data_IF_284169945490
#
_entry.id   IF_284169945490
#
_cell.length_a   1.000
_cell.length_b   1.000
_cell.length_c   1.000
_cell.angle_alpha   90.00
_cell.angle_beta   90.00
_cell.angle_gamma   90.00
#
_symmetry.space_group_name_H-M   'P 1'
#
loop_
_entity.id
_entity.type
_entity.pdbx_description
1 polymer ?
#
# COMPACT_ATOMS: atom_id res chain seq x y z
N UNK A 1 0.85 9.65 25.63
CA UNK A 1 2.69 9.54 25.13
C UNK A 1 2.39 8.51 23.85
N UNK A 2 1.68 8.18 23.15
CA UNK A 2 1.39 7.60 21.68
C UNK A 2 1.35 8.33 20.61
N UNK A 3 1.29 9.79 20.79
CA UNK A 3 1.24 10.71 19.52
C UNK A 3 2.50 11.19 19.17
N UNK A 4 3.31 11.41 20.41
CA UNK A 4 4.41 12.48 20.24
C UNK A 4 5.77 11.12 19.56
N UNK A 5 5.86 10.24 20.19
CA UNK A 5 6.40 8.94 18.70
C UNK A 5 6.21 9.08 17.82
N UNK A 6 4.92 9.14 17.55
CA UNK A 6 4.00 8.88 15.97
C UNK A 6 4.36 9.85 15.41
N UNK A 7 4.59 11.09 15.79
CA UNK A 7 4.96 12.58 15.14
C UNK A 7 6.68 12.81 14.84
N UNK A 8 7.73 11.90 15.55
CA UNK A 8 8.64 11.96 15.48
C UNK A 8 9.20 11.04 14.01
N UNK A 9 8.26 9.54 13.89
CA UNK A 9 8.73 8.96 13.04
C UNK A 9 8.34 9.66 11.61
N UNK A 10 6.83 10.32 11.45
CA UNK A 10 6.81 11.06 10.26
C UNK A 10 7.67 12.54 10.13
N UNK A 11 8.08 12.57 10.92
CA UNK A 11 9.05 14.00 10.59
C UNK A 11 10.77 13.80 10.64
N UNK A 12 10.86 12.31 11.00
CA UNK A 12 11.99 11.95 10.48
C UNK A 12 12.57 11.81 9.03
N UNK A 13 10.97 10.94 8.48
CA UNK A 13 11.22 10.17 7.24
C UNK A 13 10.78 11.73 6.29
N UNK A 14 10.55 12.96 7.11
CA UNK A 14 10.29 13.93 6.13
C UNK A 14 11.76 14.90 5.90
N UNK A 15 12.85 14.62 7.11
CA UNK A 15 13.58 15.20 7.01
C UNK A 15 14.75 14.48 6.09
N UNK A 16 14.45 13.14 5.70
CA UNK A 16 15.50 12.36 5.20
C UNK A 16 15.28 12.68 3.32
N UNK A 17 13.73 13.27 3.28
CA UNK A 17 13.67 13.49 2.03
C UNK A 17 13.67 14.91 1.11
N UNK A 18 14.01 16.06 2.42
CA UNK A 18 14.59 17.13 2.52
C UNK A 18 16.00 17.08 1.90
N UNK A 19 17.09 16.35 2.58
CA UNK A 19 18.66 16.38 2.55
C UNK A 19 19.32 16.19 1.24
N UNK A 20 18.75 15.50 0.16
CA UNK A 20 18.70 14.47 -0.97
C UNK A 20 18.57 15.24 -2.25
N UNK A 21 18.85 16.63 -2.51
CA UNK A 21 18.81 17.55 -3.68
C UNK A 21 19.28 18.52 -3.78
N UNK A 22 20.69 18.39 -4.46
CA UNK A 22 21.51 19.02 -5.02
C UNK A 22 21.79 18.37 -6.31
N UNK A 23 20.93 19.06 -7.58
CA UNK A 23 21.47 18.51 -8.86
C UNK A 23 19.85 19.37 -9.58
N UNK A 24 20.57 20.10 -10.63
CA UNK A 24 19.73 20.66 -12.17
C UNK A 24 17.91 20.86 -11.15
N UNK A 25 17.56 21.30 -11.13
CA UNK A 25 16.17 21.71 -10.70
C UNK A 25 15.58 21.83 -11.73
N UNK A 26 14.63 20.77 -12.63
CA UNK A 26 13.31 21.02 -13.30
C UNK A 26 12.24 22.37 -12.61
N UNK A 27 12.09 22.68 -13.18
CA UNK A 27 11.01 23.63 -12.93
C UNK A 27 9.69 23.20 -12.07
N UNK A 28 9.66 23.62 -10.44
CA UNK A 28 8.84 22.39 -9.66
C UNK A 28 7.28 23.06 -10.34
N UNK A 29 6.58 22.66 -11.06
CA UNK A 29 5.29 22.74 -11.15
C UNK A 29 4.81 23.01 -9.72
N UNK A 30 4.46 24.35 -8.94
CA UNK A 30 3.78 24.55 -8.06
C UNK A 30 2.27 24.27 -8.11
N UNK A 31 1.82 22.81 -8.28
CA UNK A 31 0.47 22.50 -8.08
C UNK A 31 0.09 22.08 -6.37
N UNK A 32 -1.02 22.96 -6.24
CA UNK A 32 -1.50 22.55 -4.91
C UNK A 32 -2.23 21.25 -5.20
N UNK A 33 -1.55 20.98 -4.87
CA UNK A 33 -2.19 18.78 -4.16
C UNK A 33 -3.31 19.04 -3.11
N UNK A 34 -4.03 19.29 -2.98
CA UNK A 34 -5.25 19.59 -2.38
C UNK A 34 -5.65 18.26 -2.01
N UNK A 35 -5.37 17.31 -0.65
CA UNK A 35 -6.02 16.01 -0.51
C UNK A 35 -5.87 15.45 -1.58
N UNK A 36 -4.60 14.70 -2.46
CA UNK A 36 -4.84 14.08 -3.46
C UNK A 36 -4.18 12.53 -2.65
N UNK A 37 -4.84 11.61 -2.48
CA UNK A 37 -4.69 10.04 -1.85
C UNK A 37 -4.09 9.21 -3.43
N UNK A 38 -3.25 8.74 -3.21
CA UNK A 38 -2.32 7.84 -4.35
C UNK A 38 -2.47 6.67 -3.34
N UNK A 39 -2.64 5.42 -4.36
CA UNK A 39 -2.30 3.75 -3.39
C UNK A 39 -2.09 2.96 -4.70
N UNK A 40 -1.25 2.48 -4.51
CA UNK A 40 -0.28 1.79 -5.25
C UNK A 40 -0.10 0.18 -4.93
N UNK A 41 -1.24 -0.59 -6.01
CA UNK A 41 -1.49 -2.27 -5.38
C UNK A 41 -0.16 -2.80 -6.58
N UNK A 42 0.60 -3.52 -6.70
CA UNK A 42 1.42 -4.23 -7.36
C UNK A 42 1.82 -5.52 -7.22
N UNK A 43 2.33 -6.04 -8.44
CA UNK A 43 3.22 -7.57 -8.34
C UNK A 43 3.84 -7.37 -7.62
N UNK A 44 4.93 -8.98 -7.78
CA UNK A 44 6.01 -8.56 -6.90
C UNK A 44 7.03 -8.95 -8.09
N UNK A 45 8.43 -8.08 -7.72
CA UNK A 45 9.11 -7.62 -9.25
C UNK A 45 8.89 -6.95 -10.15
N UNK A 46 7.57 -6.34 -10.32
CA UNK A 46 7.20 -5.26 -10.98
C UNK A 46 8.05 -3.59 -11.03
N UNK A 47 8.75 -3.46 -9.72
CA UNK A 47 9.00 -2.56 -9.70
C UNK A 47 7.93 -1.64 -8.99
N UNK A 48 6.87 -1.65 -8.29
CA UNK A 48 5.84 -0.62 -7.97
C UNK A 48 6.16 0.02 -6.31
N UNK A 49 7.19 -0.47 -5.83
CA UNK A 49 7.66 0.00 -4.72
C UNK A 49 9.00 1.47 -5.09
N UNK A 50 9.64 0.77 -5.81
CA UNK A 50 10.33 1.87 -6.81
C UNK A 50 9.70 3.34 -6.95
N UNK A 51 8.73 2.56 -8.13
CA UNK A 51 7.86 3.77 -8.98
C UNK A 51 6.96 4.71 -7.76
N UNK A 52 6.33 3.78 -7.14
CA UNK A 52 5.78 4.59 -5.73
C UNK A 52 6.41 5.44 -5.04
N UNK A 53 7.95 5.88 -4.67
CA UNK A 53 8.75 6.14 -4.09
C UNK A 53 9.43 7.41 -4.69
N UNK A 54 9.53 7.36 -6.28
CA UNK A 54 9.75 8.09 -7.14
C UNK A 54 8.84 9.19 -7.34
N UNK A 55 7.41 8.67 -7.13
CA UNK A 55 6.45 9.57 -7.53
C UNK A 55 5.96 10.57 -6.15
N UNK A 56 6.73 9.88 -5.14
CA UNK A 56 6.24 11.01 -3.94
C UNK A 56 7.78 11.77 -3.53
N UNK A 57 8.77 11.64 -4.47
CA UNK A 57 9.93 12.40 -4.66
C UNK A 57 9.29 13.64 -5.43
N UNK A 58 8.88 13.53 -6.45
CA UNK A 58 8.73 13.56 -7.77
C UNK A 58 7.57 15.11 -6.88
N UNK A 59 6.55 14.73 -6.30
CA UNK A 59 5.32 15.46 -6.10
C UNK A 59 5.55 15.97 -4.75
N UNK A 60 6.47 15.58 -4.09
CA UNK A 60 6.90 16.09 -2.64
C UNK A 60 6.01 15.90 -1.46
N UNK A 61 4.97 14.27 -1.58
CA UNK A 61 4.36 14.14 -0.89
C UNK A 61 4.79 12.65 -0.06
N UNK A 62 4.30 12.59 1.39
CA UNK A 62 5.01 11.37 1.81
C UNK A 62 4.35 10.10 1.29
N UNK A 63 5.27 9.36 1.53
CA UNK A 63 5.57 7.58 1.25
C UNK A 63 5.21 6.71 2.21
N UNK A 64 4.13 5.88 1.79
CA UNK A 64 4.10 5.01 3.25
C UNK A 64 3.62 3.51 2.22
N UNK A 65 5.25 2.70 2.90
CA UNK A 65 4.98 1.43 2.48
C UNK A 65 4.49 0.78 4.05
N UNK A 66 4.26 -0.90 3.44
CA UNK A 66 4.05 -1.76 4.29
C UNK A 66 4.92 -1.95 5.63
N UNK A 67 6.25 -1.75 5.53
CA UNK A 67 7.19 -1.52 6.37
C UNK A 67 6.62 -0.79 8.11
N UNK A 68 6.30 0.70 6.88
CA UNK A 68 5.58 2.02 8.21
C UNK A 68 4.48 2.02 8.39
N UNK A 69 3.72 1.26 7.59
CA UNK A 69 2.11 1.29 7.98
C UNK A 69 2.55 -0.08 9.25
N UNK A 70 2.95 -1.29 9.03
CA UNK A 70 3.04 -2.25 10.11
C UNK A 70 3.82 -1.44 11.25
N UNK A 71 4.73 -1.14 11.06
CA UNK A 71 5.32 -0.47 12.26
C UNK A 71 4.45 0.78 13.16
N UNK A 72 3.61 1.63 12.36
CA UNK A 72 3.03 2.12 13.35
C UNK A 72 1.27 1.48 14.05
N UNK A 73 1.59 0.67 13.33
CA UNK A 73 0.25 -0.41 13.99
C UNK A 73 0.83 -1.14 14.95
N UNK A 74 2.22 -1.50 14.63
CA UNK A 74 2.79 -2.13 16.75
C UNK A 74 3.02 -1.44 17.39
N UNK A 75 3.23 -0.10 17.25
CA UNK A 75 3.30 0.89 18.03
C UNK A 75 2.35 1.49 18.81
N UNK A 76 1.09 1.22 18.00
CA UNK A 76 -0.47 1.12 18.40
C UNK A 76 -0.72 0.41 19.46
N UNK A 77 -0.23 -0.71 20.39
CA UNK A 77 -0.16 -1.69 20.92
C UNK A 77 -0.20 -3.24 19.93
N UNK A 78 0.32 -2.98 18.72
CA UNK A 78 0.82 -4.62 18.38
C UNK A 78 2.08 -4.75 18.19
N UNK A 79 2.56 -6.18 18.91
CA UNK A 79 4.26 -6.58 18.98
C UNK A 79 4.23 -7.14 17.12
N UNK A 80 5.73 -6.74 16.70
CA UNK A 80 6.32 -7.86 15.31
C UNK A 80 6.11 -8.51 15.33
N UNK A 81 6.62 -9.52 16.82
CA UNK A 81 6.39 -10.78 16.84
C UNK A 81 5.51 -11.44 16.24
N UNK A 82 4.37 -10.98 16.96
CA UNK A 82 2.72 -11.14 16.96
C UNK A 82 2.53 -11.57 15.49
N UNK A 83 2.77 -10.11 14.56
CA UNK A 83 2.49 -9.72 13.07
C UNK A 83 2.83 -10.89 12.26
N UNK A 84 4.23 -11.23 12.52
CA UNK A 84 4.88 -11.99 11.33
C UNK A 84 4.62 -13.76 11.48
N UNK A 85 4.54 -13.88 13.08
CA UNK A 85 4.23 -15.76 13.08
C UNK A 85 2.62 -15.93 12.20
N UNK A 86 1.90 -14.46 12.35
CA UNK A 86 0.76 -15.07 12.05
C UNK A 86 0.10 -14.63 10.18
N UNK A 87 1.17 -13.46 9.99
CA UNK A 87 0.90 -13.49 8.47
C UNK A 87 1.45 -15.13 7.83
N UNK A 88 2.30 -15.74 8.33
CA UNK A 88 2.67 -17.15 7.70
C UNK A 88 1.62 -17.98 7.77
N UNK A 89 0.69 -18.02 9.08
CA UNK A 89 -0.54 -18.86 9.08
C UNK A 89 -1.69 -18.36 8.85
N UNK A 90 -1.83 -17.44 7.86
CA UNK A 90 -2.87 -16.75 7.11
C UNK A 90 -3.41 -17.99 5.90
N UNK A 91 -2.74 -18.61 5.96
CA UNK A 91 -2.35 -19.25 4.52
C UNK A 91 -3.95 -20.60 4.13
N UNK A 92 -4.00 -21.05 4.92
CA UNK A 92 -5.30 -22.80 5.53
C UNK A 92 -6.39 -21.79 6.22
N UNK A 93 -6.28 -20.84 7.64
CA UNK A 93 -7.66 -20.48 8.19
C UNK A 93 -8.56 -19.60 7.73
N UNK A 94 -7.60 -18.66 7.09
CA UNK A 94 -8.42 -17.42 6.98
C UNK A 94 -9.97 -17.38 5.90
N UNK A 95 -9.84 -17.89 4.88
CA UNK A 95 -11.21 -18.13 4.45
C UNK A 95 -12.33 -19.04 5.24
N UNK A 96 -11.93 -19.13 5.97
CA UNK A 96 -12.75 -20.28 7.59
C UNK A 96 -13.16 -19.17 8.14
N UNK A 97 -12.51 -18.72 8.84
CA UNK A 97 -12.89 -17.46 9.79
C UNK A 97 -13.92 -15.95 8.92
N UNK A 98 -13.35 -15.61 7.76
CA UNK A 98 -14.34 -15.17 7.11
C UNK A 98 -15.82 -15.32 6.80
N UNK A 99 -15.90 -16.73 6.74
CA UNK A 99 -16.91 -17.37 6.13
C UNK A 99 -18.40 -17.33 7.39
N UNK A 100 -16.96 -17.91 8.55
CA UNK A 100 -17.60 -17.21 10.00
C UNK A 100 -18.14 -15.88 10.74
N UNK A 101 -17.44 -14.87 10.08
CA UNK A 101 -17.58 -13.58 10.43
C UNK A 101 -18.76 -13.06 9.88
N UNK A 102 -19.72 -13.83 8.38
CA UNK A 102 -20.69 -13.63 7.80
C UNK A 102 -22.23 -14.28 8.82
N UNK A 103 -21.22 -14.99 9.56
CA UNK A 103 -22.24 -16.33 10.76
C UNK A 103 -22.37 -14.80 11.86
N UNK A 104 -21.18 -14.62 12.27
CA UNK A 104 -21.32 -14.08 13.61
C UNK A 104 -21.93 -12.75 13.36
N UNK A 105 -22.33 -11.96 12.56
CA UNK A 105 -23.17 -10.83 12.19
C UNK A 105 -24.86 -11.13 12.26
N UNK A 106 -25.12 -12.67 12.41
CA UNK A 106 -25.99 -13.05 12.74
C UNK A 106 -26.03 -13.58 14.20
N UNK A 107 -25.17 -13.71 14.71
CA UNK A 107 -25.28 -14.68 15.93
C UNK A 107 -24.86 -13.84 17.15
N UNK A 108 -24.47 -12.89 16.67
CA UNK A 108 -23.73 -11.40 18.09
C UNK A 108 -25.10 -10.44 18.13
N UNK A 109 -25.98 -10.46 18.90
CA UNK A 109 -26.84 -8.98 18.92
C UNK A 109 -25.64 -8.10 19.78
N UNK A 110 -24.24 -7.93 19.95
CA UNK A 110 -23.66 -7.48 20.37
C UNK A 110 -22.36 -6.77 19.68
N UNK A 111 -21.72 -5.87 18.89
CA UNK A 111 -20.68 -5.68 18.24
C UNK A 111 -19.43 -6.20 19.09
N UNK A 112 -18.74 -7.18 18.93
CA UNK A 112 -17.71 -7.43 19.62
C UNK A 112 -16.64 -6.47 20.01
N UNK A 113 -16.18 -6.52 21.34
CA UNK A 113 -14.69 -5.55 21.53
C UNK A 113 -13.87 -6.03 20.58
N UNK A 114 -12.78 -5.00 20.83
CA UNK A 114 -11.45 -5.35 19.80
C UNK A 114 -10.17 -6.59 20.36
N UNK A 115 -10.66 -6.92 21.52
CA UNK A 115 -9.77 -7.63 22.76
C UNK A 115 -10.43 -9.43 22.06
N UNK A 116 -11.57 -9.02 21.74
CA UNK A 116 -12.31 -10.53 21.73
C UNK A 116 -12.34 -10.95 20.09
N UNK A 117 -11.59 -10.27 18.90
CA UNK A 117 -11.73 -10.34 17.42
C UNK A 117 -10.26 -11.45 17.38
N UNK A 118 -10.50 -11.86 16.39
CA UNK A 118 -8.94 -13.03 15.82
C UNK A 118 -7.85 -11.93 15.36
N UNK A 119 -6.88 -12.07 15.69
CA UNK A 119 -5.97 -11.29 16.10
C UNK A 119 -5.56 -10.52 14.77
N UNK A 120 -5.27 -11.48 13.40
CA UNK A 120 -5.62 -10.97 12.02
C UNK A 120 -6.09 -10.21 12.08
N UNK A 121 -7.14 -10.31 12.54
CA UNK A 121 -8.41 -9.01 12.22
C UNK A 121 -8.02 -7.75 13.27
N UNK A 122 -7.33 -7.72 14.66
CA UNK A 122 -7.32 -6.68 15.05
C UNK A 122 -6.12 -5.81 14.58
N UNK A 123 -4.74 -6.74 13.95
CA UNK A 123 -3.73 -6.20 13.09
C UNK A 123 -4.24 -5.32 11.95
N UNK A 124 -5.16 -5.80 11.00
CA UNK A 124 -5.66 -5.34 9.78
C UNK A 124 -6.79 -4.21 10.39
N UNK A 125 -7.31 -4.12 11.67
CA UNK A 125 -8.37 -3.00 12.19
C UNK A 125 -6.82 -1.92 12.69
N UNK A 126 -6.02 -2.21 13.02
CA UNK A 126 -4.59 -1.12 13.45
C UNK A 126 -4.15 -1.10 12.17
N UNK A 127 -4.07 -1.53 11.07
CA UNK A 127 -3.22 -0.70 10.13
C UNK A 127 -4.29 0.21 9.62
N UNK A 128 -5.65 -0.14 9.09
CA UNK A 128 -6.48 0.66 8.50
C UNK A 128 -6.78 1.87 9.06
N UNK A 129 -6.34 1.69 10.38
CA UNK A 129 -6.42 2.85 11.51
C UNK A 129 -5.70 4.20 11.15
N UNK A 130 -4.21 3.64 11.09
CA UNK A 130 -3.16 3.76 10.66
C UNK A 130 -3.16 4.49 9.68
N UNK A 131 -4.00 4.07 8.61
CA UNK A 131 -4.00 4.52 7.01
C UNK A 131 -4.70 5.86 6.76
N UNK A 132 -5.96 5.25 7.44
CA UNK A 132 -7.42 6.40 8.02
C UNK A 132 -6.21 7.71 8.14
N UNK A 133 -6.08 7.79 9.56
CA UNK A 133 -5.31 8.72 10.35
C UNK A 133 -4.37 9.59 9.49
N UNK A 134 -3.50 8.65 8.39
CA UNK A 134 -2.36 9.17 7.84
C UNK A 134 -3.07 10.07 6.43
N UNK A 135 -3.90 9.36 6.12
CA UNK A 135 -4.51 10.20 4.75
C UNK A 135 -5.43 11.27 4.99
N UNK A 136 -6.30 11.88 6.44
CA UNK A 136 -6.16 12.98 6.99
C UNK A 136 -5.33 13.73 7.32
N UNK A 137 -3.79 13.87 7.30
CA UNK A 137 -3.04 14.38 7.63
C UNK A 137 -2.56 15.34 5.59
N UNK A 138 -2.95 14.58 4.81
CA UNK A 138 -2.73 15.76 3.42
C UNK A 138 -2.19 14.31 2.65
N UNK A 139 -2.26 14.82 1.45
CA UNK A 139 -1.62 13.75 0.03
C UNK A 139 -0.61 13.32 0.54
N UNK A 140 -0.77 11.77 0.07
CA UNK A 140 0.26 10.97 0.46
C UNK A 140 0.45 9.78 -0.73
N UNK A 141 1.21 8.72 -0.30
CA UNK A 141 1.04 7.46 -1.06
C UNK A 141 1.87 6.06 -0.31
N UNK A 142 0.31 5.43 -0.66
CA UNK A 142 0.20 4.43 -0.09
C UNK A 142 0.54 2.92 -0.69
N UNK A 143 1.47 2.03 -0.32
CA UNK A 143 1.47 1.15 -1.11
C UNK A 143 1.46 -0.31 -0.44
N UNK A 144 -0.16 -0.82 -1.10
CA UNK A 144 -0.25 -2.45 -0.29
C UNK A 144 -1.17 -2.07 0.50
N UNK A 145 -1.38 -2.87 1.64
CA UNK A 145 -2.19 -2.91 2.73
C UNK A 145 -3.76 -2.91 2.48
N UNK A 146 -4.18 -3.32 0.92
CA UNK A 146 -5.54 -2.86 1.36
C UNK A 146 -5.57 -1.44 1.05
N UNK A 147 -5.14 -0.08 1.10
CA UNK A 147 -4.99 1.16 1.12
C UNK A 147 -6.15 1.24 -0.24
N UNK A 148 -6.39 0.73 -0.92
CA UNK A 148 -6.67 1.35 -2.09
C UNK A 148 -8.58 1.13 -2.37
N UNK A 149 -8.95 0.06 -0.98
CA UNK A 149 -9.96 -0.50 -0.81
C UNK A 149 -10.35 0.34 0.12
N UNK A 150 -9.28 0.36 1.70
CA UNK A 150 -9.97 1.47 2.48
C UNK A 150 -10.19 2.52 2.66
N UNK A 151 -9.59 3.25 1.54
CA UNK A 151 -9.79 5.07 1.17
C UNK A 151 -10.70 5.13 0.11
N UNK A 152 -11.57 3.98 -0.41
CA UNK A 152 -12.13 4.00 -1.64
C UNK A 152 -13.16 5.38 -1.33
N UNK A 153 -13.68 5.56 -0.38
CA UNK A 153 -14.65 6.70 -0.09
C UNK A 153 -13.89 7.71 -0.58
N UNK A 154 -13.08 8.19 -0.39
CA UNK A 154 -12.18 9.41 -0.33
C UNK A 154 -12.22 10.46 -1.76
N UNK A 155 -12.58 11.27 -1.71
CA UNK A 155 -12.90 12.18 -2.89
C UNK A 155 -12.09 12.05 -4.28
N UNK A 156 -10.49 12.88 -3.48
CA UNK A 156 -9.14 12.58 -4.32
C UNK A 156 -8.48 11.69 -4.61
N UNK A 157 -8.66 10.05 -4.74
CA UNK A 157 -7.91 9.62 -4.45
C UNK A 157 -7.94 8.35 -5.74
N UNK A 158 -6.32 8.26 -6.54
CA UNK A 158 -5.64 7.76 -7.61
C UNK A 158 -5.49 6.17 -7.18
N UNK A 159 -6.02 5.13 -7.72
CA UNK A 159 -5.92 3.72 -7.49
C UNK A 159 -5.65 3.26 -8.29
N UNK A 160 -3.71 2.69 -8.32
CA UNK A 160 -2.83 2.28 -9.51
C UNK A 160 -2.71 0.68 -9.07
N UNK A 161 -2.49 0.21 -10.39
CA UNK A 161 -1.56 -1.37 -9.86
C UNK A 161 -0.59 -1.40 -11.04
N UNK A 162 0.36 -1.75 -10.67
CA UNK A 162 1.39 -2.05 -11.10
C UNK A 162 2.07 -3.65 -11.69
N UNK A 163 2.14 -3.88 -12.99
CA UNK A 163 2.33 -4.93 -13.47
C UNK A 163 3.41 -5.26 -14.19
N UNK A 164 3.86 -6.37 -14.67
CA UNK A 164 4.97 -6.56 -15.42
C UNK A 164 5.12 -8.18 -15.99
N UNK A 165 5.38 -8.33 -17.26
CA UNK A 165 5.50 -9.58 -17.61
C UNK A 165 6.49 -10.33 -16.64
N UNK A 166 6.09 -11.60 -16.49
CA UNK A 166 6.71 -12.81 -15.52
C UNK A 166 8.47 -13.16 -15.60
N UNK A 167 8.88 -13.12 -16.75
CA UNK A 167 10.02 -12.98 -16.95
C UNK A 167 11.01 -11.93 -16.47
N UNK A 168 10.27 -10.65 -16.76
CA UNK A 168 11.01 -9.16 -16.57
C UNK A 168 11.29 -9.01 -15.03
N UNK A 169 9.87 -9.95 -14.47
CA UNK A 169 9.59 -9.40 -12.78
C UNK A 169 10.92 -10.59 -12.28
N UNK A 170 11.62 -11.74 -12.95
CA UNK A 170 12.35 -12.45 -12.05
C UNK A 170 13.17 -12.39 -12.54
N UNK A 171 13.80 -11.87 -13.64
CA UNK A 171 15.42 -10.69 -14.06
C UNK A 171 15.29 -9.67 -13.09
N UNK A 172 14.43 -8.96 -12.87
CA UNK A 172 14.67 -7.67 -11.35
C UNK A 172 14.38 -8.20 -10.20
N UNK A 173 13.98 -9.26 -9.94
CA UNK A 173 14.26 -10.26 -8.60
C UNK A 173 15.89 -10.61 -8.62
N UNK A 174 16.02 -10.74 -9.08
CA UNK A 174 17.83 -11.15 -9.13
C UNK A 174 18.65 -10.02 -9.44
N UNK A 175 18.51 -9.45 -10.44
CA UNK A 175 19.27 -7.96 -10.89
C UNK A 175 19.32 -6.84 -9.41
N UNK A 176 18.15 -6.45 -8.92
CA UNK A 176 18.17 -5.74 -8.06
C UNK A 176 17.57 -5.91 -6.76
N UNK A 177 17.07 -7.48 -6.54
CA UNK A 177 16.70 -7.70 -4.94
C UNK A 177 17.43 -8.73 -4.59
N UNK A 178 18.82 -9.63 -5.38
CA UNK A 178 19.46 -10.05 -4.47
C UNK A 178 18.90 -11.35 -4.93
N UNK A 179 17.97 -12.00 -5.39
CA UNK A 179 17.29 -13.19 -5.16
C UNK A 179 18.05 -14.04 -6.13
N UNK A 180 17.73 -15.74 -5.48
CA UNK A 180 18.95 -16.42 -6.33
C UNK A 180 18.03 -17.04 -7.51
N UNK A 181 18.64 -16.90 -8.37
CA UNK A 181 17.79 -17.23 -10.27
C UNK A 181 17.12 -18.35 -10.08
N UNK A 182 17.43 -19.51 -9.21
CA UNK A 182 16.92 -21.29 -8.87
C UNK A 182 15.21 -21.14 -8.15
N UNK A 183 15.31 -20.09 -7.32
CA UNK A 183 13.97 -19.53 -6.32
C UNK A 183 13.47 -18.39 -6.81
N UNK A 184 13.58 -17.41 -7.74
CA UNK A 184 13.30 -16.39 -8.21
C UNK A 184 11.63 -16.38 -8.47
N UNK A 185 11.87 -17.29 -9.28
CA UNK A 185 10.25 -17.68 -10.17
C UNK A 185 9.30 -18.44 -8.63
N UNK A 186 9.40 -18.92 -8.29
CA UNK A 186 9.20 -19.44 -6.90
C UNK A 186 8.10 -18.75 -5.96
N UNK A 187 9.74 -17.59 -5.58
CA UNK A 187 9.44 -16.37 -4.50
C UNK A 187 8.32 -15.21 -5.18
N UNK A 188 8.61 -15.24 -6.41
CA UNK A 188 7.22 -14.64 -6.99
C UNK A 188 6.35 -14.53 -7.06
N UNK A 189 6.03 -16.19 -7.06
CA UNK A 189 4.47 -16.94 -7.28
C UNK A 189 4.23 -16.61 -5.68
N UNK A 190 4.82 -17.13 -4.83
CA UNK A 190 4.67 -17.12 -3.14
C UNK A 190 4.30 -15.43 -2.50
N UNK A 191 4.69 -14.83 -3.28
CA UNK A 191 4.80 -13.24 -2.47
C UNK A 191 3.54 -12.71 -3.40
N UNK A 192 3.10 -12.99 -4.29
CA UNK A 192 2.02 -12.49 -4.86
C UNK A 192 0.60 -13.19 -4.29
N UNK A 193 1.06 -14.86 -3.88
CA UNK A 193 -0.24 -15.69 -3.53
C UNK A 193 -0.36 -14.83 -2.21
N UNK A 194 0.32 -14.36 -1.40
CA UNK A 194 0.14 -14.20 -0.10
C UNK A 194 -0.56 -12.15 -0.01
N UNK A 195 -0.43 -11.57 -1.05
CA UNK A 195 -0.84 -10.54 -1.38
C UNK A 195 -2.17 -10.69 -1.61
N UNK A 196 -2.33 -11.66 -2.78
CA UNK A 196 -3.91 -11.66 -2.96
C UNK A 196 -4.64 -12.33 -2.21
N UNK A 197 -4.19 -13.19 -1.08
CA UNK A 197 -4.87 -13.91 -0.30
C UNK A 197 -5.61 -12.64 0.93
N UNK A 198 -4.37 -12.33 0.75
CA UNK A 198 -4.23 -11.13 1.98
C UNK A 198 -5.52 -9.82 1.87
N UNK A 199 -5.29 -9.68 0.21
CA UNK A 199 -6.70 -8.21 -0.27
C UNK A 199 -7.68 -8.94 -0.41
N UNK A 200 -7.92 -10.46 -0.97
CA UNK A 200 -9.67 -11.19 -0.78
C UNK A 200 -9.83 -10.88 0.49
N UNK A 201 -9.16 -11.46 1.15
CA UNK A 201 -9.50 -11.96 2.43
C UNK A 201 -10.37 -10.15 3.12
N UNK A 202 -9.67 -9.55 3.05
CA UNK A 202 -10.31 -7.85 3.37
C UNK A 202 -11.09 -7.02 2.94
N UNK A 203 -11.01 -7.30 1.80
CA UNK A 203 -11.89 -6.44 0.65
C UNK A 203 -13.13 -7.23 0.31
N UNK A 204 -13.03 -8.18 0.09
CA UNK A 204 -14.35 -8.69 -0.99
C UNK A 204 -14.06 -8.56 -2.19
N UNK A 205 -13.01 -8.61 -2.30
CA UNK A 205 -12.15 -8.33 -3.98
C UNK A 205 -11.02 -8.70 -4.43
N UNK A 206 -11.46 -9.16 -5.86
CA UNK A 206 -10.18 -10.12 -6.52
C UNK A 206 -8.90 -9.20 -6.33
N UNK A 207 -7.96 -9.25 -6.28
CA UNK A 207 -6.54 -8.72 -6.45
C UNK A 207 -6.06 -8.76 -7.81
N UNK A 208 -5.89 -7.43 -8.40
CA UNK A 208 -5.36 -7.73 -9.62
C UNK A 208 -6.66 -7.22 -10.50
N UNK A 209 -7.84 -7.36 -10.26
CA UNK A 209 -9.29 -6.78 -11.16
C UNK A 209 -8.85 -5.39 -12.02
N UNK A 210 -9.09 -5.38 -13.09
CA UNK A 210 -8.93 -3.63 -13.59
C UNK A 210 -9.78 -2.62 -12.98
N UNK A 211 -11.53 -3.48 -12.48
CA UNK A 211 -12.18 -2.77 -11.91
C UNK A 211 -12.02 -2.15 -10.65
N UNK A 212 -10.90 -2.53 -9.79
CA UNK A 212 -10.65 -1.81 -8.60
C UNK A 212 -9.81 -0.73 -8.59
N UNK A 213 -9.14 -0.10 -10.02
CA UNK A 213 -8.02 0.38 -10.42
C UNK A 213 -8.44 1.29 -11.08
N UNK A 214 -7.89 2.58 -10.64
CA UNK A 214 -8.32 3.60 -12.10
C UNK A 214 -7.08 3.72 -13.18
N UNK A 215 -6.07 3.12 -13.11
CA UNK A 215 -4.67 3.12 -13.70
C UNK A 215 -4.29 1.38 -13.59
N UNK A 216 -3.85 0.81 -14.19
CA UNK A 216 -2.92 -0.83 -14.56
C UNK A 216 -1.75 0.07 -15.73
N UNK A 217 -0.78 -0.24 -15.13
CA UNK A 217 0.28 0.14 -15.86
C UNK A 217 1.41 -0.93 -15.61
N UNK A 218 2.01 -1.31 -17.00
CA UNK A 218 3.11 -2.08 -17.41
C UNK A 218 4.42 -1.41 -17.22
N UNK A 219 5.33 -1.46 -15.94
CA UNK A 219 6.49 -1.31 -16.13
C UNK A 219 7.74 -1.83 -16.72
N UNK A 220 7.22 -2.99 -17.59
CA UNK A 220 8.04 -3.29 -18.24
C UNK A 220 8.35 -2.12 -19.62
N UNK A 221 6.72 -1.91 -20.09
CA UNK A 221 6.36 -1.14 -21.53
C UNK A 221 6.96 0.29 -20.92
N UNK A 222 6.91 0.64 -19.91
CA UNK A 222 6.60 2.15 -20.08
C UNK A 222 7.98 2.65 -19.08
N UNK A 223 9.00 1.93 -18.36
CA UNK A 223 10.06 1.72 -17.30
C UNK A 223 9.50 2.77 -16.43
N UNK A 224 10.27 2.30 -15.01
CA UNK A 224 9.92 2.89 -13.83
C UNK A 224 9.49 4.62 -14.11
N UNK A 225 10.53 5.66 -14.99
CA UNK A 225 9.84 6.55 -14.88
C UNK A 225 8.95 7.07 -15.97
N UNK A 226 8.70 6.41 -16.85
CA UNK A 226 7.42 6.67 -17.22
C UNK A 226 6.22 6.46 -16.79
N UNK A 227 6.14 4.95 -15.92
CA UNK A 227 5.07 4.97 -14.79
C UNK A 227 5.44 6.45 -14.03
N UNK A 228 5.51 6.75 -13.41
CA UNK A 228 5.73 8.15 -12.67
C UNK A 228 5.13 8.81 -13.07
N UNK A 229 5.59 9.63 -14.72
CA UNK A 229 5.21 10.07 -15.42
C UNK A 229 3.67 10.61 -15.48
N UNK A 230 3.27 9.22 -15.59
CA UNK A 230 1.42 8.71 -16.56
C UNK A 230 0.99 8.67 -14.79
N UNK A 231 1.74 8.32 -13.75
CA UNK A 231 0.82 8.70 -12.21
C UNK A 231 0.89 10.35 -12.17
N UNK A 232 2.14 11.14 -11.75
CA UNK A 232 1.65 12.49 -11.69
C UNK A 232 0.62 12.88 -12.66
N UNK A 233 0.91 12.97 -14.18
CA UNK A 233 -0.30 13.21 -15.08
C UNK A 233 -1.34 13.05 -14.67
N UNK A 234 -2.32 12.18 -13.76
CA UNK A 234 -2.97 11.50 -13.97
C UNK A 234 -3.47 12.30 -12.15
N UNK A 235 -2.80 12.34 -11.49
CA UNK A 235 -2.74 12.97 -10.17
C UNK A 235 -3.45 14.51 -10.79
N UNK A 236 -2.97 15.11 -11.17
CA UNK A 236 -3.10 16.66 -11.85
C UNK A 236 -3.95 16.72 -12.27
N UNK A 237 -5.11 15.73 -13.54
CA UNK A 237 -5.75 15.50 -14.03
C UNK A 237 -7.39 15.19 -12.64
N UNK A 238 -6.74 14.77 -11.66
CA UNK A 238 -7.86 14.50 -10.82
C UNK A 238 -8.37 15.97 -9.78
N UNK A 239 -7.50 16.63 -9.63
CA UNK A 239 -7.36 17.62 -8.77
C UNK A 239 -8.22 18.88 -9.55
N UNK A 240 -8.12 19.03 -11.19
CA UNK A 240 -8.91 19.92 -12.08
C UNK A 240 -10.08 19.39 -12.17
N UNK A 241 -10.48 18.30 -11.58
CA UNK A 241 -12.16 18.19 -11.40
C UNK A 241 -13.12 18.37 -10.15
N UNK A 242 -14.29 19.12 -10.63
CA UNK A 242 -14.85 20.32 -9.19
C UNK A 242 -14.99 18.87 -8.74
N UNK A 243 -14.90 19.22 -7.26
CA UNK A 243 -15.79 17.98 -6.38
C UNK A 243 -16.73 18.43 -6.67
N UNK A 244 -17.49 17.08 -6.39
CA UNK A 244 -19.31 16.58 -6.69
C UNK A 244 -19.75 17.61 -5.44
#
# INVERSE_FOLDING_TARGET
>A
MPEILYNRLINKNNSEISGACSGAVQPQMEVSMENSIITISREYGSGGREIARKTAERLGIPFYDRDLIDKAAQESGFTPEFVAEREQRLGNNFLYNFALGGIYGLAYPRKPEMKELPVAEQIFLAQKKVIEDLAEQGPCIFVGRCADYILRNKPKILKVFIYADPKERVSRSIEKYGQMAEQAEELIRHIDKQRRLHYEAYTVQEWGDRNNYHLMLDSQAFGVEGCVDIICGAVLSLDKKPSP
#
